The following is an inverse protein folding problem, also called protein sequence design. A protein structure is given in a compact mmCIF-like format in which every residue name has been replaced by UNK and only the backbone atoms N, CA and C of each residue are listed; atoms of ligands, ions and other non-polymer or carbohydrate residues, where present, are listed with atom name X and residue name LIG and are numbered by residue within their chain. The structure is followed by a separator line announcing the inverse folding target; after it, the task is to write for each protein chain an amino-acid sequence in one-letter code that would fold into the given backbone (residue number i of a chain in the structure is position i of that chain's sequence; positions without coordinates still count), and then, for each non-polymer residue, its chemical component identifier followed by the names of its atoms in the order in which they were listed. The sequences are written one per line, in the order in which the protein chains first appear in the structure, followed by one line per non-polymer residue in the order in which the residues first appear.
data_IF_721702724135
#
_entry.id   IF_721702724135
#
_cell.length_a   1.000
_cell.length_b   1.000
_cell.length_c   1.000
_cell.angle_alpha   90.00
_cell.angle_beta   90.00
_cell.angle_gamma   90.00
#
_symmetry.space_group_name_H-M   'P 1'
#
loop_
_entity.id
_entity.type
_entity.pdbx_description
1 polymer ?
#
# COMPACT_ATOMS: atom_id res chain seq x y z
N UNK A 1 2.62 18.64 -0.15
CA UNK A 1 3.71 18.06 -0.10
C UNK A 1 4.34 17.31 -0.77
N UNK A 2 4.86 17.49 -1.59
CA UNK A 2 5.75 16.44 -2.26
C UNK A 2 7.39 16.49 -1.91
N UNK A 3 8.35 15.30 -1.83
CA UNK A 3 9.17 14.81 -1.26
C UNK A 3 10.08 13.78 -2.13
N UNK A 4 11.27 13.87 -2.49
CA UNK A 4 11.81 12.56 -2.87
C UNK A 4 12.31 12.17 -1.76
N UNK A 5 11.71 10.89 -1.23
CA UNK A 5 12.27 9.73 -0.59
C UNK A 5 13.33 9.74 -0.34
N UNK A 6 14.41 9.71 -1.46
CA UNK A 6 15.76 9.32 -1.06
C UNK A 6 16.69 10.83 0.04
N UNK A 7 16.00 11.95 -0.76
CA UNK A 7 16.49 12.80 0.27
C UNK A 7 16.42 12.50 1.76
N UNK A 8 15.55 12.34 2.75
CA UNK A 8 15.58 11.57 4.28
C UNK A 8 14.54 12.09 4.34
N UNK A 9 13.98 12.01 5.76
CA UNK A 9 12.78 12.39 6.43
C UNK A 9 12.76 14.17 7.52
N UNK A 10 13.82 14.34 6.84
CA UNK A 10 14.12 15.55 7.98
C UNK A 10 12.80 16.93 6.95
N UNK A 11 12.65 17.47 8.34
CA UNK A 11 11.55 18.52 8.03
C UNK A 11 11.99 20.27 8.10
N UNK A 12 11.56 20.57 6.49
CA UNK A 12 11.87 21.58 5.70
C UNK A 12 11.56 22.69 6.98
N UNK A 13 12.14 24.02 6.65
CA UNK A 13 11.60 25.37 7.02
C UNK A 13 10.61 25.86 6.79
N UNK A 14 10.06 24.92 5.22
CA UNK A 14 8.85 25.84 4.59
C UNK A 14 7.35 24.85 5.03
N UNK A 15 8.14 23.80 5.42
CA UNK A 15 6.62 22.36 6.28
C UNK A 15 6.70 23.06 8.09
N UNK A 16 7.40 23.42 8.45
CA UNK A 16 7.18 23.70 9.57
C UNK A 16 6.10 24.96 9.68
N UNK A 17 6.51 25.90 8.94
CA UNK A 17 5.54 27.47 8.47
C UNK A 17 3.65 26.98 8.27
N UNK A 18 3.85 25.90 7.01
CA UNK A 18 2.71 25.36 7.00
C UNK A 18 2.09 24.52 8.12
N UNK A 19 2.65 23.52 9.09
CA UNK A 19 2.44 23.28 10.16
C UNK A 19 1.64 24.22 10.71
N UNK A 20 2.42 25.24 11.06
CA UNK A 20 1.60 26.78 12.10
C UNK A 20 0.32 27.04 11.55
N UNK A 21 0.56 27.56 9.99
CA UNK A 21 -0.87 27.80 8.96
C UNK A 21 -2.11 27.23 9.38
N UNK A 22 -2.04 26.01 9.36
CA UNK A 22 -2.83 25.08 9.12
C UNK A 22 -3.67 24.88 10.10
N UNK A 23 -3.06 25.29 11.69
CA UNK A 23 -4.11 25.19 12.53
C UNK A 23 -5.31 26.01 12.82
N UNK A 24 -5.01 26.69 12.36
CA UNK A 24 -5.85 27.93 12.05
C UNK A 24 -6.90 27.76 10.61
N UNK A 25 -6.64 26.62 9.71
CA UNK A 25 -7.34 26.86 8.81
C UNK A 25 -8.15 25.44 8.36
N UNK A 26 -7.85 24.61 9.05
CA UNK A 26 -8.09 23.16 9.07
C UNK A 26 -8.13 22.03 7.39
N UNK A 27 -6.92 22.89 7.01
CA UNK A 27 -6.62 21.97 5.66
C UNK A 27 -5.92 21.35 5.68
N UNK A 28 -6.38 20.41 4.54
CA UNK A 28 -6.25 18.48 4.90
C UNK A 28 -4.77 18.74 3.80
N UNK A 29 -3.32 17.94 4.96
CA UNK A 29 -1.92 17.81 4.34
C UNK A 29 -1.80 16.59 4.45
N UNK A 30 -1.49 15.89 2.73
CA UNK A 30 -1.28 15.07 2.39
C UNK A 30 0.50 15.18 1.97
N UNK A 31 0.89 13.96 2.35
CA UNK A 31 2.63 13.91 1.59
C UNK A 31 2.72 12.87 0.73
N UNK A 32 3.17 13.58 -0.52
CA UNK A 32 3.21 12.75 -1.81
C UNK A 32 4.89 12.43 -1.63
N UNK A 33 5.39 10.77 -1.65
CA UNK A 33 6.31 10.55 -1.69
C UNK A 33 7.43 10.12 -2.93
N UNK A 34 7.95 10.01 -3.57
CA UNK A 34 8.64 10.23 -5.24
C UNK A 34 9.45 9.13 -4.89
N UNK A 35 9.47 8.02 -5.63
CA UNK A 35 10.09 6.97 -5.82
C UNK A 35 10.78 6.99 -7.26
N UNK A 36 11.80 6.23 -7.34
CA UNK A 36 12.24 5.81 -8.67
C UNK A 36 11.39 4.81 -9.51
N UNK A 37 11.27 4.55 -10.66
CA UNK A 37 10.57 3.31 -11.54
C UNK A 37 11.14 1.93 -11.26
N UNK A 38 12.21 1.63 -11.14
CA UNK A 38 13.09 0.61 -10.06
C UNK A 38 13.03 0.74 -8.99
N UNK A 39 12.28 1.00 -8.14
CA UNK A 39 12.03 0.75 -6.70
C UNK A 39 11.23 -0.14 -6.67
N UNK A 40 11.53 -1.50 -5.89
CA UNK A 40 10.36 -2.26 -6.38
C UNK A 40 9.11 -1.94 -4.65
N UNK A 41 9.89 -1.48 -3.73
CA UNK A 41 8.96 -1.38 -2.71
C UNK A 41 8.92 -0.07 -2.07
N UNK A 42 8.45 1.23 -1.72
CA UNK A 42 8.69 1.86 -0.09
C UNK A 42 9.49 1.53 1.32
N UNK A 43 10.23 1.92 1.39
CA UNK A 43 10.70 1.83 2.66
C UNK A 43 11.05 3.06 3.90
N UNK A 44 10.60 2.50 4.74
CA UNK A 44 11.17 4.13 6.08
C UNK A 44 10.41 4.95 5.68
N UNK A 45 8.99 4.95 5.30
CA UNK A 45 7.78 6.03 5.56
C UNK A 45 7.29 6.43 6.64
N UNK A 46 7.43 5.39 7.56
CA UNK A 46 6.88 5.78 8.77
C UNK A 46 7.70 6.50 9.70
N UNK A 47 9.10 6.80 9.55
CA UNK A 47 9.72 7.86 9.94
C UNK A 47 9.69 9.36 8.93
N UNK A 48 9.45 9.20 8.41
CA UNK A 48 8.44 10.52 7.68
C UNK A 48 6.99 10.67 7.91
N UNK A 49 6.79 9.90 8.62
CA UNK A 49 5.12 10.16 9.37
C UNK A 49 5.40 10.34 10.60
N UNK A 50 6.34 9.78 11.48
CA UNK A 50 6.52 10.18 12.58
C UNK A 50 7.37 11.59 13.11
N UNK A 51 7.91 11.97 11.89
CA UNK A 51 8.16 13.42 11.89
C UNK A 51 7.37 14.54 11.73
N UNK A 52 6.00 13.97 11.11
CA UNK A 52 4.61 14.94 11.23
C UNK A 52 3.42 14.53 10.97
N UNK A 53 3.08 14.55 12.57
CA UNK A 53 1.99 13.84 13.07
C UNK A 53 0.64 14.72 12.62
N UNK A 54 0.71 15.91 12.12
CA UNK A 54 -0.08 16.51 11.74
C UNK A 54 -0.50 16.49 10.32
N UNK A 55 0.04 15.76 9.47
CA UNK A 55 -0.56 15.06 7.93
C UNK A 55 -1.41 14.13 8.25
N UNK A 56 -2.41 14.20 7.20
CA UNK A 56 -3.45 13.62 6.95
C UNK A 56 -3.98 12.60 6.42
N UNK A 57 -2.52 12.36 5.26
CA UNK A 57 -2.41 10.83 4.45
C UNK A 57 -0.99 11.47 3.91
N UNK A 58 -0.64 10.16 3.28
CA UNK A 58 0.35 10.35 2.49
C UNK A 58 0.15 9.24 1.02
N UNK A 59 0.84 9.75 0.06
CA UNK A 59 1.10 8.85 -0.98
C UNK A 59 2.50 8.42 -1.45
N UNK A 60 2.46 6.98 -2.63
CA UNK A 60 3.65 7.02 -3.01
C UNK A 60 3.71 7.40 -4.53
N UNK A 61 4.55 7.57 -5.26
CA UNK A 61 4.74 7.92 -6.48
C UNK A 61 5.88 7.49 -7.39
N UNK A 62 5.58 6.32 -8.48
CA UNK A 62 6.19 6.54 -9.19
C UNK A 62 6.98 7.05 -10.19
N UNK A 63 8.33 7.43 -10.27
CA UNK A 63 8.47 8.60 -11.41
C UNK A 63 9.52 7.68 -12.40
N UNK A 64 9.78 8.18 -13.54
CA UNK A 64 11.06 7.83 -13.87
C UNK A 64 12.07 7.80 -13.53
N UNK A 65 13.37 7.16 -12.94
CA UNK A 65 14.75 7.70 -12.57
C UNK A 65 15.31 8.39 -12.92
N UNK A 66 15.48 9.24 -14.31
CA UNK A 66 15.90 10.38 -14.79
C UNK A 66 15.48 11.21 -14.55
N UNK A 67 13.77 11.44 -13.58
CA UNK A 67 13.59 12.72 -13.71
C UNK A 67 14.44 13.14 -12.11
N UNK A 68 14.45 12.31 -11.34
CA UNK A 68 14.89 12.40 -9.86
C UNK A 68 16.42 13.51 -10.17
N UNK A 69 16.93 12.72 -11.02
CA UNK A 69 18.15 13.67 -11.01
C UNK A 69 18.10 15.07 -12.14
N UNK A 70 16.76 15.95 -12.56
CA UNK A 70 16.66 16.74 -13.14
C UNK A 70 16.39 18.24 -11.67
N UNK A 71 17.54 18.91 -12.05
CA UNK A 71 17.23 20.00 -11.25
C UNK A 71 16.74 21.36 -11.67
N UNK A 72 16.18 21.88 -12.69
CA UNK A 72 15.70 22.56 -13.59
C UNK A 72 14.00 22.14 -13.94
N UNK A 73 13.39 22.69 -13.57
CA UNK A 73 11.92 22.78 -14.14
C UNK A 73 11.53 23.05 -15.27
N UNK A 74 12.12 23.34 -16.55
CA UNK A 74 12.27 23.44 -17.86
C UNK A 74 12.38 22.10 -18.53
N UNK A 75 13.72 21.41 -17.46
CA UNK A 75 14.05 20.36 -18.08
C UNK A 75 13.19 18.88 -17.99
N UNK A 76 12.30 18.81 -16.70
CA UNK A 76 11.08 18.35 -16.62
C UNK A 76 9.85 18.73 -17.55
N UNK A 77 9.24 20.45 -17.45
CA UNK A 77 8.53 20.57 -18.84
C UNK A 77 8.88 19.67 -20.15
N UNK A 78 10.05 20.18 -20.76
CA UNK A 78 10.24 19.56 -21.98
C UNK A 78 10.35 18.28 -22.06
N UNK A 79 10.57 17.61 -20.68
CA UNK A 79 10.59 15.94 -20.83
C UNK A 79 8.90 15.59 -21.22
N UNK A 80 8.23 15.95 -20.09
CA UNK A 80 6.69 15.65 -20.10
C UNK A 80 5.95 16.16 -21.37
N UNK A 81 6.55 17.37 -22.33
CA UNK A 81 5.98 18.07 -23.51
C UNK A 81 5.97 17.06 -24.52
N UNK A 82 6.80 16.11 -24.53
CA UNK A 82 7.62 15.57 -25.78
C UNK A 82 6.62 14.50 -25.88
N UNK A 83 5.79 14.46 -26.96
CA UNK A 83 4.90 13.16 -27.44
C UNK A 83 5.47 11.78 -27.13
N UNK A 84 6.84 11.41 -27.74
CA UNK A 84 7.06 10.50 -27.12
C UNK A 84 7.44 9.50 -25.79
N UNK A 85 7.18 10.99 -24.89
CA UNK A 85 7.32 10.71 -23.37
C UNK A 85 6.25 10.59 -23.21
N UNK A 86 5.52 11.34 -23.81
CA UNK A 86 3.57 10.75 -23.43
C UNK A 86 3.37 9.70 -24.07
N UNK A 87 3.17 8.52 -23.00
CA UNK A 87 2.24 7.69 -22.91
C UNK A 87 1.18 8.28 -22.77
N UNK A 88 0.07 7.20 -23.32
CA UNK A 88 -1.00 7.78 -23.57
C UNK A 88 -1.60 8.05 -21.94
N UNK A 89 -2.59 9.00 -21.61
CA UNK A 89 -3.08 8.71 -20.32
C UNK A 89 -3.36 7.61 -19.85
N UNK A 90 -2.69 7.32 -19.02
CA UNK A 90 -2.55 5.83 -17.95
C UNK A 90 -2.87 5.90 -17.17
N UNK A 91 -4.69 5.74 -16.90
CA UNK A 91 -5.51 5.83 -15.83
C UNK A 91 -5.30 4.84 -14.50
N UNK A 92 -4.15 3.79 -15.06
CA UNK A 92 -3.49 2.89 -13.85
C UNK A 92 -2.24 4.40 -13.16
N UNK A 93 -1.56 4.72 -14.20
CA UNK A 93 -0.64 5.71 -13.48
C UNK A 93 -0.92 6.13 -12.31
N UNK A 94 0.55 6.44 -11.35
CA UNK A 94 0.05 6.88 -9.82
C UNK A 94 -0.38 8.52 -10.14
N UNK A 95 0.54 9.29 -10.92
CA UNK A 95 -0.39 10.61 -11.61
C UNK A 95 -1.78 10.69 -11.48
N UNK A 96 -2.35 9.73 -12.67
CA UNK A 96 -3.67 9.40 -12.02
C UNK A 96 -4.75 8.66 -11.39
N UNK A 97 -3.99 8.18 -10.01
CA UNK A 97 -4.53 7.99 -9.01
C UNK A 97 -4.35 9.60 -8.00
N UNK A 98 -3.47 9.72 -7.58
CA UNK A 98 -3.31 10.78 -7.33
C UNK A 98 -4.01 12.23 -7.69
N UNK A 99 -4.45 12.19 -8.81
CA UNK A 99 -5.14 13.23 -9.36
C UNK A 99 -6.61 12.91 -8.81
N UNK A 100 -7.39 11.63 -8.58
CA UNK A 100 -8.54 11.14 -8.38
C UNK A 100 -8.54 11.11 -7.06
N UNK A 101 -7.58 11.14 -6.37
CA UNK A 101 -7.35 11.13 -4.95
C UNK A 101 -7.84 12.93 -4.30
N UNK A 102 -7.22 14.15 -5.00
CA UNK A 102 -7.01 14.99 -5.16
C UNK A 102 -8.73 15.39 -5.32
N UNK A 103 -9.19 15.10 -6.15
CA UNK A 103 -10.91 15.31 -7.22
C UNK A 103 -11.53 14.38 -6.48
N UNK A 104 -11.55 13.71 -5.17
CA UNK A 104 -12.30 13.24 -4.76
C UNK A 104 -12.95 11.93 -5.05
N UNK A 105 -12.76 10.83 -6.10
CA UNK A 105 -12.97 10.52 -7.06
C UNK A 105 -11.81 9.09 -7.04
N UNK A 106 -11.58 9.18 -6.43
CA UNK A 106 -11.01 7.32 -5.58
C UNK A 106 -11.83 6.48 -6.00
N UNK A 107 -11.29 5.31 -6.52
CA UNK A 107 -11.93 3.94 -5.95
C UNK A 107 -11.65 3.07 -5.23
N UNK A 108 -12.07 2.92 -4.28
CA UNK A 108 -11.95 1.60 -2.99
C UNK A 108 -11.95 0.35 -3.69
N UNK A 109 -11.23 -1.05 -2.83
CA UNK A 109 -11.75 -1.94 -2.43
C UNK A 109 -10.96 -2.53 -1.67
N UNK A 110 -12.64 -3.35 -0.91
CA UNK A 110 -13.02 -3.75 0.19
C UNK A 110 -12.63 -5.33 0.27
N UNK A 111 -12.09 -6.13 0.56
CA UNK A 111 -12.15 -7.32 0.63
C UNK A 111 -12.52 -8.04 2.30
N UNK A 112 -13.62 -9.03 1.99
CA UNK A 112 -14.26 -9.71 3.00
C UNK A 112 -13.02 -10.89 3.49
N UNK A 113 -13.37 -11.14 4.45
CA UNK A 113 -13.27 -12.59 5.30
C UNK A 113 -13.68 -13.61 4.58
N UNK A 114 -12.96 -15.22 4.73
CA UNK A 114 -13.57 -16.13 4.32
C UNK A 114 -13.06 -17.14 4.28
N UNK A 115 -11.87 -17.32 4.72
CA UNK A 115 -10.72 -18.56 4.77
C UNK A 115 -10.45 -18.89 3.58
N UNK A 116 -10.59 -19.84 3.09
CA UNK A 116 -10.66 -20.81 1.79
C UNK A 116 -11.09 -20.26 0.77
N UNK A 117 -12.19 -19.63 0.80
CA UNK A 117 -13.14 -19.00 0.38
C UNK A 117 -12.16 -17.52 -0.38
N UNK A 118 -10.98 -17.10 0.20
CA UNK A 118 -10.56 -16.05 -0.16
C UNK A 118 -9.83 -16.36 -1.47
N UNK A 119 -9.55 -17.48 -2.80
CA UNK A 119 -8.74 -17.52 -3.65
C UNK A 119 -10.45 -17.12 -4.61
N UNK A 120 -11.34 -16.85 -4.34
CA UNK A 120 -12.39 -15.98 -4.80
C UNK A 120 -11.83 -14.28 -5.33
N UNK A 121 -11.61 -13.71 -4.03
CA UNK A 121 -11.11 -12.73 -4.94
C UNK A 121 -10.11 -12.57 -5.80
N UNK A 122 -9.22 -13.48 -6.19
CA UNK A 122 -8.50 -13.27 -6.96
C UNK A 122 -9.21 -13.36 -8.56
N UNK A 123 -9.81 -14.16 -8.52
CA UNK A 123 -10.63 -14.18 -9.51
C UNK A 123 -11.74 -12.42 -9.89
N UNK A 124 -11.92 -12.11 -8.57
CA UNK A 124 -12.80 -11.02 -8.55
C UNK A 124 -11.28 -9.61 -9.09
N UNK A 125 -10.01 -9.45 -8.62
CA UNK A 125 -9.15 -8.80 -8.62
C UNK A 125 -8.88 -9.15 -10.43
N UNK A 126 -8.62 -10.15 -10.90
CA UNK A 126 -8.75 -10.65 -12.48
C UNK A 126 -9.71 -9.55 -13.27
N UNK A 127 -11.07 -9.54 -12.87
CA UNK A 127 -12.05 -8.94 -13.73
C UNK A 127 -12.12 -7.80 -14.02
N UNK A 128 -11.77 -6.98 -12.19
CA UNK A 128 -11.44 -5.87 -12.11
C UNK A 128 -10.63 -4.96 -13.13
N UNK A 129 -9.25 -5.56 -13.13
CA UNK A 129 -7.89 -5.52 -14.23
C UNK A 129 -8.54 -5.32 -15.11
N UNK A 130 -9.13 -6.48 -16.11
CA UNK A 130 -9.67 -6.71 -17.23
C UNK A 130 -10.77 -5.69 -17.74
N UNK A 131 -11.63 -5.39 -16.89
CA UNK A 131 -12.49 -4.21 -17.16
C UNK A 131 -11.74 -3.04 -17.02
N UNK A 132 -10.79 -3.11 -16.98
CA UNK A 132 -9.64 -1.58 -17.05
C UNK A 132 -9.99 -0.43 -15.90
N UNK A 133 -10.60 -1.36 -14.65
CA UNK A 133 -11.19 -0.26 -13.35
C UNK A 133 -10.19 0.03 -12.54
N UNK A 134 -9.29 1.02 -12.24
CA UNK A 134 -8.51 1.50 -11.24
C UNK A 134 -8.95 1.18 -9.99
N UNK A 135 -7.97 0.82 -9.52
CA UNK A 135 -8.08 0.49 -7.83
C UNK A 135 -7.05 1.36 -6.84
N UNK A 136 -7.83 2.93 -6.29
CA UNK A 136 -6.63 3.28 -5.60
C UNK A 136 -6.31 3.41 -4.44
N UNK A 137 -6.87 2.59 -3.71
CA UNK A 137 -7.20 2.19 -1.90
C UNK A 137 -7.43 0.30 -2.06
N UNK A 138 -7.12 0.08 -1.24
CA UNK A 138 -7.76 -1.28 -0.49
C UNK A 138 -7.65 -1.89 0.64
N UNK A 139 -8.58 -2.52 1.12
CA UNK A 139 -9.02 -2.69 2.18
C UNK A 139 -9.19 -4.40 3.06
N UNK A 140 -9.45 -4.86 4.17
CA UNK A 140 -9.69 -5.78 4.00
C UNK A 140 -9.92 -6.09 5.43
N UNK A 141 -10.43 -7.49 6.05
CA UNK A 141 -10.39 -7.90 7.26
C UNK A 141 -10.27 -9.88 6.91
N UNK A 142 -9.15 -10.73 7.27
CA UNK A 142 -8.84 -12.06 7.62
C UNK A 142 -7.90 -12.16 6.12
N UNK A 143 -8.78 -13.30 5.07
CA UNK A 143 -7.72 -13.41 3.95
C UNK A 143 -8.33 -12.16 3.07
N UNK A 144 -9.06 -11.16 3.56
CA UNK A 144 -9.26 -9.98 2.39
C UNK A 144 -8.15 -8.85 2.67
N UNK A 145 -7.50 -9.01 4.20
CA UNK A 145 -6.58 -8.54 4.30
C UNK A 145 -5.11 -8.76 3.78
N UNK A 146 -5.11 -9.98 3.70
CA UNK A 146 -3.49 -10.43 3.20
C UNK A 146 -4.05 -10.22 1.85
N UNK A 147 -5.17 -10.56 0.72
CA UNK A 147 -5.01 -10.23 -0.59
C UNK A 147 -4.98 -8.49 -1.03
N UNK A 148 -5.67 -8.08 -0.43
CA UNK A 148 -5.65 -6.48 -0.48
C UNK A 148 -4.03 -5.87 -0.07
N UNK A 149 -3.21 -6.56 1.43
CA UNK A 149 -2.20 -6.10 1.11
C UNK A 149 -1.14 -6.65 -0.03
N UNK A 150 -1.28 -7.81 -0.51
CA UNK A 150 -0.85 -8.50 -1.57
C UNK A 150 -0.44 -7.26 -2.58
N UNK A 151 -1.97 -7.12 -3.45
CA UNK A 151 -2.53 -6.51 -4.38
C UNK A 151 -1.51 -4.60 -3.83
N UNK A 152 -1.57 -4.39 -2.46
CA UNK A 152 -1.21 -2.63 -2.48
C UNK A 152 -0.06 -3.31 -2.66
N UNK A 153 0.68 -4.01 -2.14
CA UNK A 153 2.21 -4.13 -2.48
C UNK A 153 3.25 -4.38 -3.94
N UNK A 154 2.50 -5.32 -4.64
CA UNK A 154 3.02 -5.64 -5.89
C UNK A 154 2.37 -5.10 -7.21
N UNK A 155 0.91 -4.61 -6.96
CA UNK A 155 -0.04 -3.85 -8.13
C UNK A 155 -0.22 -4.91 -9.52
N UNK A 156 0.42 -5.74 -9.50
CA UNK A 156 0.34 -6.81 -10.43
C UNK A 156 -0.50 -8.23 -9.95
N UNK A 157 -1.03 -8.77 -10.90
CA UNK A 157 -2.04 -9.71 -11.23
C UNK A 157 -1.53 -11.00 -11.07
N UNK A 158 -0.23 -10.69 -11.68
CA UNK A 158 0.51 -11.98 -11.90
C UNK A 158 1.45 -12.28 -10.72
N UNK A 159 1.89 -11.62 -10.41
CA UNK A 159 2.32 -11.50 -8.89
C UNK A 159 1.70 -12.08 -7.73
N UNK A 160 1.00 -11.29 -7.72
CA UNK A 160 -0.67 -11.48 -6.52
C UNK A 160 -0.43 -12.80 -6.89
N UNK A 161 -1.29 -13.40 -8.09
CA UNK A 161 -1.94 -15.01 -8.37
C UNK A 161 -0.74 -15.67 -8.33
N UNK A 162 0.76 -15.61 -8.24
CA UNK A 162 1.44 -16.61 -8.07
C UNK A 162 1.70 -16.74 -6.14
N UNK A 163 2.15 -15.79 -5.80
CA UNK A 163 2.37 -15.36 -4.04
C UNK A 163 1.25 -15.98 -3.17
N UNK A 164 -0.27 -15.96 -4.48
CA UNK A 164 -1.47 -16.69 -3.65
C UNK A 164 -1.33 -18.05 -3.63
N UNK A 165 -0.99 -18.72 -4.73
CA UNK A 165 -1.00 -19.76 -5.13
C UNK A 165 0.08 -20.60 -4.10
N UNK A 166 1.26 -19.76 -3.87
CA UNK A 166 2.29 -20.54 -3.01
C UNK A 166 1.59 -20.45 -1.92
N UNK A 167 1.06 -19.55 -1.19
CA UNK A 167 0.33 -19.62 0.27
C UNK A 167 -0.81 -20.64 0.38
N UNK A 168 -1.98 -20.80 -0.78
CA UNK A 168 -2.89 -21.69 -0.49
C UNK A 168 -1.98 -23.48 -0.32
N UNK A 169 -1.08 -23.26 -1.16
CA UNK A 169 -0.88 -24.84 -1.18
C UNK A 169 0.12 -25.23 -0.01
N UNK A 170 0.75 -24.10 0.73
CA UNK A 170 1.21 -23.88 1.93
C UNK A 170 0.36 -24.47 2.99
N UNK A 171 -0.70 -24.04 2.62
CA UNK A 171 -1.59 -24.18 4.13
C UNK A 171 -2.55 -25.17 3.89
N UNK A 172 -2.54 -25.72 2.59
CA UNK A 172 -3.09 -27.11 2.31
C UNK A 172 -2.00 -28.46 2.89
N UNK A 173 -1.20 -28.08 3.41
CA UNK A 173 0.30 -29.39 4.00
C UNK A 173 -0.31 -29.65 4.99
N UNK A 174 -0.56 -31.20 4.94
CA UNK A 174 -0.92 -32.11 6.10
C UNK A 174 0.24 -31.88 7.49
N UNK A 175 1.41 -30.68 7.16
CA UNK A 175 2.37 -30.51 8.03
C UNK A 175 1.89 -29.64 9.21
N UNK A 176 0.66 -28.74 8.91
CA UNK A 176 -0.25 -27.75 9.62
C UNK A 176 -0.52 -28.07 11.03
N UNK A 177 -1.28 -29.69 10.70
CA UNK A 177 -1.01 -30.42 12.34
C UNK A 177 0.11 -30.92 13.06
N UNK A 178 1.28 -30.20 12.69
CA UNK A 178 2.16 -30.48 13.49
C UNK A 178 2.38 -29.14 14.42
N UNK A 179 1.11 -28.14 14.22
CA UNK A 179 1.32 -26.81 14.93
C UNK A 179 0.25 -27.39 15.96
N UNK A 180 -0.08 -28.39 16.70
CA UNK A 180 -0.81 -28.66 17.81
C UNK A 180 -0.37 -28.61 19.14
N UNK A 181 -0.85 -27.86 19.89
CA UNK A 181 -0.41 -27.05 21.36
C UNK A 181 -1.25 -28.07 22.33
N UNK A 182 -1.11 -28.21 23.57
CA UNK A 182 -1.54 -28.60 24.55
C UNK A 182 -2.72 -27.83 24.77
N UNK A 183 -3.97 -28.26 24.56
CA UNK A 183 -5.31 -27.56 24.35
C UNK A 183 -5.74 -26.74 25.97
N UNK A 184 -4.94 -26.17 25.99
CA UNK A 184 -5.41 -25.34 27.63
C UNK A 184 -6.01 -23.88 27.02
N UNK A 185 -5.38 -23.47 26.38
CA UNK A 185 -5.59 -21.99 25.95
C UNK A 185 -6.00 -22.55 24.01
N UNK A 186 -5.15 -22.89 23.02
CA UNK A 186 -5.66 -22.89 21.77
C UNK A 186 -5.41 -24.15 22.08
N UNK A 187 -5.82 -24.73 20.33
CA UNK A 187 -5.23 -26.02 19.81
C UNK A 187 -4.42 -25.84 18.65
N UNK A 188 -3.89 -24.92 17.93
CA UNK A 188 -2.69 -24.50 17.42
C UNK A 188 -1.68 -23.28 17.97
N UNK A 189 -1.12 -23.21 18.35
CA UNK A 189 0.04 -22.35 18.74
C UNK A 189 0.38 -21.14 17.58
N UNK A 190 -0.28 -21.16 16.43
CA UNK A 190 -0.16 -20.25 15.16
C UNK A 190 1.01 -19.92 14.65
N UNK A 191 2.38 -20.62 15.04
CA UNK A 191 3.72 -20.48 14.24
C UNK A 191 3.67 -20.20 13.06
N UNK A 192 2.71 -21.68 12.44
CA UNK A 192 2.78 -22.11 11.16
C UNK A 192 2.34 -21.02 10.26
N UNK A 193 1.22 -20.89 10.51
CA UNK A 193 -0.06 -19.45 10.27
C UNK A 193 0.92 -18.12 10.16
N UNK A 194 1.57 -17.52 11.30
CA UNK A 194 2.26 -16.48 10.95
C UNK A 194 3.45 -16.39 10.51
N UNK A 195 4.32 -17.72 10.43
CA UNK A 195 5.28 -17.85 9.41
C UNK A 195 5.08 -17.59 7.55
N UNK A 196 4.24 -18.05 7.30
CA UNK A 196 3.15 -18.09 6.13
C UNK A 196 2.94 -16.78 5.29
N UNK A 197 2.55 -16.06 6.14
CA UNK A 197 2.57 -15.16 6.18
C UNK A 197 3.59 -13.64 6.30
N UNK A 198 4.57 -14.37 6.84
CA UNK A 198 5.50 -13.31 6.94
C UNK A 198 6.47 -13.46 5.73
N UNK A 199 6.32 -14.72 5.04
CA UNK A 199 7.57 -15.28 3.30
C UNK A 199 6.14 -14.89 2.10
N UNK A 200 5.06 -14.43 2.86
CA UNK A 200 4.47 -13.41 1.85
C UNK A 200 4.75 -11.80 1.26
N UNK A 201 5.41 -11.40 2.79
CA UNK A 201 5.56 -9.90 2.69
C UNK A 201 7.16 -9.90 2.99
N UNK A 202 8.31 -8.93 2.81
CA UNK A 202 9.17 -8.53 2.99
C UNK A 202 8.92 -8.16 4.32
N UNK A 203 10.35 -8.55 5.28
CA UNK A 203 10.27 -8.77 6.14
C UNK A 203 10.71 -7.30 7.29
N UNK A 204 10.71 -6.45 6.44
CA UNK A 204 11.18 -4.76 7.04
C UNK A 204 9.83 -3.95 6.59
N UNK A 205 8.64 -4.68 6.17
CA UNK A 205 7.75 -3.69 4.97
C UNK A 205 6.55 -3.48 6.44
N UNK A 206 6.51 -2.07 6.14
CA UNK A 206 5.16 -1.62 7.37
C UNK A 206 3.63 -1.05 6.32
N UNK A 207 3.45 -1.33 7.12
CA UNK A 207 1.56 -0.93 6.03
C UNK A 207 1.76 0.67 5.61
N UNK A 208 2.72 1.36 5.98
CA UNK A 208 2.69 2.79 5.65
C UNK A 208 3.30 2.83 4.20
N UNK A 209 4.67 1.76 4.24
CA UNK A 209 5.74 1.35 3.54
C UNK A 209 5.15 0.50 1.84
N UNK A 210 3.50 0.35 2.05
CA UNK A 210 2.58 -0.19 0.80
C UNK A 210 1.92 0.91 -0.70
N UNK A 211 2.25 0.27 -1.63
CA UNK A 211 2.40 1.19 -3.04
C UNK A 211 0.74 1.99 -2.81
N UNK A 212 0.23 1.79 -2.43
CA UNK A 212 -1.82 2.20 -2.12
C UNK A 212 -2.02 1.86 -1.09
N UNK A 213 -2.59 3.53 -0.59
CA UNK A 213 -3.32 3.32 0.64
C UNK A 213 -4.16 1.79 1.09
N UNK A 214 -3.53 1.69 2.39
CA UNK A 214 -4.19 0.42 3.10
C UNK A 214 -4.53 0.08 4.18
N UNK A 215 -6.03 -0.83 4.79
CA UNK A 215 -6.30 -0.66 5.98
C UNK A 215 -6.56 -2.09 6.17
N UNK A 216 -6.26 -2.73 7.84
CA UNK A 216 -7.16 -3.39 7.61
C UNK A 216 -7.43 -3.68 8.95
N UNK A 217 -8.63 -4.49 9.45
CA UNK A 217 -9.03 -4.38 10.58
C UNK A 217 -8.95 -5.75 11.81
N UNK A 218 -8.90 -5.62 12.58
CA UNK A 218 -8.40 -6.64 13.73
C UNK A 218 -9.94 -6.34 15.00
N UNK A 219 -9.70 -7.27 15.84
CA UNK A 219 -10.83 -7.26 16.95
C UNK A 219 -10.29 -7.30 18.09
N UNK A 220 -10.40 -6.42 19.10
CA UNK A 220 -9.48 -6.31 20.27
C UNK A 220 -10.60 -6.85 21.08
N UNK A 221 -9.94 -8.22 21.69
CA UNK A 221 -11.26 -9.12 22.32
C UNK A 221 -10.89 -8.62 23.96
N UNK A 222 -10.07 -8.08 24.37
CA UNK A 222 -10.12 -7.16 25.41
C UNK A 222 -11.12 -5.83 26.13
N UNK A 223 -11.78 -5.35 25.04
CA UNK A 223 -12.63 -4.02 24.69
C UNK A 223 -13.63 -4.83 24.08
N UNK A 224 -13.38 -5.88 23.40
CA UNK A 224 -14.88 -6.04 22.60
C UNK A 224 -15.06 -5.05 21.15
N UNK A 225 -13.87 -4.92 20.59
CA UNK A 225 -14.11 -3.42 19.85
C UNK A 225 -13.31 -3.43 18.35
N UNK A 226 -13.96 -3.01 17.09
CA UNK A 226 -12.80 -2.95 15.86
C UNK A 226 -11.78 -2.32 16.20
N UNK A 227 -10.54 -2.56 16.01
CA UNK A 227 -9.30 -1.77 15.59
C UNK A 227 -9.01 -1.71 14.49
N UNK A 228 -8.72 -0.40 13.60
CA UNK A 228 -8.57 -0.26 12.23
C UNK A 228 -6.70 0.32 12.19
N UNK A 229 -6.02 -1.14 11.75
CA UNK A 229 -4.73 -0.56 11.07
C UNK A 229 -4.64 -0.13 9.65
N UNK A 230 -3.83 1.17 9.79
CA UNK A 230 -3.86 1.82 8.56
C UNK A 230 -2.90 2.64 8.65
#
# INVERSE_FOLDING_TARGET
MVAQASHGPEVTAVEKELDGLSVARRIRKELVLLWADGTPHPLGTRDWLKLRPWLSAHTHLKIPARMMRYKSEAKVEAWYSNPQNQGAVDIHSDFSRLARALGGASIGLVLGGGGARGAAHLGMLKAIVEAGIPIDKVGGVSIGAFMSGLWSLHRDLATVSQSCGIWFEFMQRKSNLMDLTYPITSLFSGAYFNGSIKEAFPEDISIEDLWLPFYCVSTDISTSTERVHR
#
